data_IF_906901841694
#
_entry.id   IF_906901841694
#
_cell.length_a   1.000
_cell.length_b   1.000
_cell.length_c   1.000
_cell.angle_alpha   90.00
_cell.angle_beta   90.00
_cell.angle_gamma   90.00
#
_symmetry.space_group_name_H-M   'P 1'
#
loop_
_entity.id
_entity.type
_entity.pdbx_description
1 polymer ?
#
# COMPACT_ATOMS: atom_id res chain seq x y z
N UNK A 1 12.83 6.77 -6.14
CA UNK A 1 12.39 5.68 -6.00
C UNK A 1 12.49 4.80 -7.36
N UNK A 2 12.47 3.74 -7.43
CA UNK A 2 12.93 2.72 -8.54
C UNK A 2 12.57 1.47 -8.30
N UNK A 3 11.91 0.98 -9.27
CA UNK A 3 11.08 -1.10 -9.26
C UNK A 3 12.45 -1.30 -8.43
N UNK A 4 11.88 -2.53 -7.46
CA UNK A 4 13.29 -3.25 -7.03
C UNK A 4 14.47 -2.46 -5.72
N UNK A 5 14.70 -0.93 -5.64
CA UNK A 5 15.15 -0.08 -4.88
C UNK A 5 15.28 -0.11 -3.41
N UNK A 6 14.61 -0.78 -2.96
CA UNK A 6 14.06 -0.77 -1.63
C UNK A 6 13.78 0.37 -0.69
N UNK A 7 13.92 1.65 -1.46
CA UNK A 7 13.49 2.33 -0.93
C UNK A 7 12.24 3.22 -0.78
N UNK A 8 12.36 3.68 0.41
CA UNK A 8 10.31 4.44 0.85
C UNK A 8 10.48 6.02 -0.53
N UNK A 9 9.95 6.01 -1.45
CA UNK A 9 9.29 7.31 -2.57
C UNK A 9 9.52 8.64 -1.58
N UNK A 10 9.99 9.69 -1.72
CA UNK A 10 10.31 10.84 -0.93
C UNK A 10 9.44 11.58 -2.05
N UNK A 11 8.18 12.49 -1.26
CA UNK A 11 7.14 13.37 -1.99
C UNK A 11 6.04 12.96 -1.12
N UNK A 12 5.31 13.94 -1.72
CA UNK A 12 3.86 13.92 -1.41
C UNK A 12 2.78 12.96 -2.32
N UNK A 13 2.24 11.94 -1.59
CA UNK A 13 1.36 11.53 -2.43
C UNK A 13 -0.36 11.42 -1.98
N UNK A 14 -1.41 11.42 -2.58
CA UNK A 14 -2.76 11.19 -1.68
C UNK A 14 -3.04 10.35 -1.49
N UNK A 15 -3.64 10.04 -0.06
CA UNK A 15 -4.63 9.15 0.39
C UNK A 15 -5.74 8.60 -0.72
N UNK A 16 -5.70 6.88 -1.40
CA UNK A 16 -6.86 6.31 -2.11
C UNK A 16 -7.82 6.10 -1.57
N UNK A 17 -7.50 4.80 -1.14
CA UNK A 17 -8.94 4.13 0.22
C UNK A 17 -8.01 2.93 0.88
N UNK A 18 -8.64 2.53 1.67
CA UNK A 18 -8.64 1.74 2.33
C UNK A 18 -9.04 0.32 2.25
N UNK A 19 -8.30 -1.01 2.10
CA UNK A 19 -8.13 -2.31 2.06
C UNK A 19 -8.17 -2.95 3.85
N UNK A 20 -8.67 -4.01 4.26
CA UNK A 20 -8.96 -4.86 5.05
C UNK A 20 -9.10 -6.14 5.24
N UNK A 21 -8.68 -6.61 5.69
CA UNK A 21 -8.61 -8.53 6.24
C UNK A 21 -10.23 -8.21 6.74
N UNK A 22 -11.29 -8.36 6.46
CA UNK A 22 -12.65 -8.27 7.00
C UNK A 22 -13.08 -9.87 7.74
N UNK A 23 -12.33 -11.19 7.43
CA UNK A 23 -12.10 -11.91 8.21
C UNK A 23 -11.27 -11.77 9.84
N UNK A 24 -10.01 -11.23 9.82
CA UNK A 24 -9.66 -11.05 10.89
C UNK A 24 -9.34 -9.28 11.45
N UNK A 25 -9.86 -8.51 11.04
CA UNK A 25 -10.47 -7.13 11.66
C UNK A 25 -11.29 -6.32 11.50
N UNK A 26 -11.95 -5.84 12.12
CA UNK A 26 -13.33 -5.41 12.04
C UNK A 26 -12.95 -3.90 11.31
N UNK A 27 -14.23 -3.50 10.25
CA UNK A 27 -13.93 -2.51 9.00
C UNK A 27 -13.15 -0.99 9.80
N UNK A 28 -12.04 -0.50 9.33
CA UNK A 28 -11.02 0.64 10.30
C UNK A 28 -12.23 2.01 10.08
N UNK A 29 -12.15 2.32 11.27
CA UNK A 29 -12.56 3.57 11.29
C UNK A 29 -11.78 4.52 10.58
N UNK A 30 -12.46 5.23 9.15
CA UNK A 30 -12.11 6.13 8.15
C UNK A 30 -12.90 6.85 7.51
N UNK A 31 -12.98 8.32 7.05
CA UNK A 31 -13.61 8.58 5.89
C UNK A 31 -13.51 8.48 4.14
N UNK A 32 -12.14 7.98 4.11
CA UNK A 32 -11.97 7.30 3.16
C UNK A 32 -12.90 6.18 2.44
N UNK A 33 -12.34 5.81 1.24
CA UNK A 33 -13.58 4.78 0.66
C UNK A 33 -12.61 3.32 1.03
N UNK A 34 -13.61 2.55 1.58
CA UNK A 34 -12.97 1.00 2.18
C UNK A 34 -13.72 0.07 1.23
N UNK A 35 -12.74 -1.06 1.52
CA UNK A 35 -13.02 -2.18 0.57
C UNK A 35 -12.29 -3.69 1.48
N UNK A 36 -13.31 -4.66 1.82
CA UNK A 36 -12.56 -5.69 2.25
C UNK A 36 -11.33 -6.59 1.23
N UNK A 37 -10.60 -6.82 1.34
CA UNK A 37 -9.57 -7.94 0.77
C UNK A 37 -10.42 -9.17 -0.09
N UNK A 38 -10.16 -9.77 -0.69
CA UNK A 38 -10.69 -10.96 -1.05
C UNK A 38 -9.57 -12.24 -1.33
N UNK A 39 -9.72 -13.22 -1.45
CA UNK A 39 -8.18 -14.53 -1.83
C UNK A 39 -7.77 -14.07 -3.03
N UNK A 40 -8.46 -13.63 -4.12
CA UNK A 40 -7.94 -13.42 -5.47
C UNK A 40 -7.46 -12.10 -5.52
N UNK A 41 -7.78 -11.07 -5.14
CA UNK A 41 -6.63 -9.72 -4.92
C UNK A 41 -5.56 -9.84 -4.79
N UNK A 42 -4.76 -9.04 -6.57
CA UNK A 42 -3.47 -8.88 -6.54
C UNK A 42 -3.34 -7.63 -6.74
N UNK A 43 -1.59 -7.38 -7.09
CA UNK A 43 -1.57 -5.92 -7.34
C UNK A 43 0.09 -6.09 -8.40
N UNK A 44 -0.23 -5.83 -9.48
CA UNK A 44 0.89 -6.16 -10.37
C UNK A 44 1.87 -5.30 -10.17
N UNK A 45 2.99 -5.91 -10.17
CA UNK A 45 4.32 -5.25 -9.87
C UNK A 45 5.53 -5.15 -10.97
N UNK A 46 4.96 -6.08 -12.14
CA UNK A 46 5.60 -6.11 -13.22
C UNK A 46 5.39 -4.52 -14.22
N UNK A 47 6.62 -4.14 -14.68
CA UNK A 47 6.76 -2.99 -15.24
C UNK A 47 6.91 -3.30 -16.50
N UNK A 48 7.00 -4.55 -17.18
CA UNK A 48 6.32 -5.04 -18.35
C UNK A 48 5.20 -5.00 -18.98
N UNK A 49 3.89 -5.22 -17.76
CA UNK A 49 2.57 -5.69 -18.41
C UNK A 49 1.59 -4.14 -18.02
N UNK A 50 0.87 -4.47 -19.04
CA UNK A 50 0.02 -3.19 -18.78
C UNK A 50 -1.07 -2.40 -17.63
N UNK A 51 -1.13 -3.79 -16.90
CA UNK A 51 -1.46 -3.43 -15.52
C UNK A 51 -0.71 -2.95 -14.56
N UNK A 52 0.64 -2.53 -15.23
CA UNK A 52 2.01 -2.05 -13.55
C UNK A 52 1.25 -1.45 -12.88
N UNK A 53 1.60 -1.49 -12.05
CA UNK A 53 0.76 -0.98 -10.51
C UNK A 53 -0.46 -0.18 -10.52
N UNK A 54 -1.11 -1.25 -10.60
CA UNK A 54 -3.15 -1.75 -11.06
C UNK A 54 -3.46 -2.99 -9.87
N UNK A 55 -4.47 -2.80 -9.41
CA UNK A 55 -4.77 -4.21 -9.24
C UNK A 55 -5.22 -4.83 -10.43
N UNK A 56 -5.23 -6.35 -9.96
CA UNK A 56 -5.29 -7.39 -10.51
C UNK A 56 -6.21 -8.69 -9.67
N UNK A 57 -6.66 -9.52 -10.48
CA UNK A 57 -7.15 -10.89 -10.17
C UNK A 57 -6.47 -12.36 -10.17
N UNK A 58 -6.40 -13.17 -8.74
CA UNK A 58 -5.33 -13.78 -9.32
C UNK A 58 -6.34 -15.23 -9.21
N UNK A 59 -5.79 -16.15 -10.26
CA UNK A 59 -3.96 -16.17 -10.59
C UNK A 59 -4.07 -15.67 -11.89
N UNK A 60 -3.14 -14.27 -11.73
CA UNK A 60 -2.63 -14.04 -12.96
C UNK A 60 -1.38 -13.88 -13.67
N UNK A 61 -1.36 -13.87 -15.28
CA UNK A 61 0.00 -14.52 -15.89
C UNK A 61 0.77 -13.36 -15.73
N UNK A 62 0.99 -12.51 -15.06
CA UNK A 62 2.07 -11.34 -14.84
C UNK A 62 2.37 -11.26 -13.44
N UNK A 63 3.58 -10.72 -13.04
CA UNK A 63 4.33 -10.75 -11.42
C UNK A 63 3.01 -9.74 -11.12
N UNK A 64 2.86 -10.49 -9.65
CA UNK A 64 1.95 -9.64 -8.67
C UNK A 64 2.07 -9.66 -7.30
N UNK A 65 2.10 -9.02 -6.98
CA UNK A 65 1.79 -9.09 -5.07
C UNK A 65 0.12 -9.68 -4.78
N UNK A 66 0.32 -10.89 -3.88
CA UNK A 66 -0.84 -11.43 -3.68
C UNK A 66 -1.08 -10.59 -1.81
N UNK A 67 -2.39 -10.37 -2.41
CA UNK A 67 -2.95 -9.20 -0.90
C UNK A 67 -3.15 -9.61 -0.16
N UNK A 68 -4.43 -10.94 -0.48
CA UNK A 68 -4.53 -12.09 0.71
C UNK A 68 -3.11 -12.90 1.14
N UNK A 69 -2.68 -12.46 2.00
CA UNK A 69 -1.61 -12.94 3.33
C UNK A 69 -1.64 -13.71 4.19
N UNK A 70 -0.95 -15.04 4.51
CA UNK A 70 -1.32 -15.35 5.74
C UNK A 70 -1.03 -14.82 6.28
N UNK A 71 -0.11 -13.58 6.98
CA UNK A 71 0.32 -13.02 8.01
C UNK A 71 -0.23 -12.01 7.99
N UNK A 72 -0.37 -11.00 8.79
CA UNK A 72 -0.91 -9.62 9.17
C UNK A 72 -0.48 -8.63 8.70
N UNK A 73 0.76 -8.22 7.61
CA UNK A 73 1.02 -7.33 7.23
C UNK A 73 0.09 -6.68 6.03
N UNK A 74 -1.29 -7.18 5.71
CA UNK A 74 -2.19 -6.75 5.04
C UNK A 74 -3.31 -6.90 5.78
N UNK A 75 -3.51 -6.85 6.98
CA UNK A 75 -4.38 -6.83 7.58
C UNK A 75 -5.38 -5.44 7.83
N UNK A 76 -4.40 -4.37 7.14
CA UNK A 76 -5.36 -3.51 7.24
C UNK A 76 -3.89 -2.53 6.24
N UNK A 77 -4.58 -2.03 4.79
CA UNK A 77 -3.56 -1.24 3.86
C UNK A 77 -4.15 -0.26 3.50
N UNK A 78 -3.49 0.99 3.65
CA UNK A 78 -3.66 2.20 2.91
C UNK A 78 -3.06 2.17 1.45
N UNK A 79 -4.20 2.43 0.73
CA UNK A 79 -3.26 2.68 -0.78
C UNK A 79 -2.91 3.98 -1.03
N UNK A 80 -1.32 4.34 -1.31
CA UNK A 80 -1.15 5.78 -1.59
C UNK A 80 -0.87 6.36 -3.31
N UNK A 81 -1.34 6.96 -3.40
CA UNK A 81 -1.10 7.38 -4.78
C UNK A 81 -0.05 7.77 -5.85
N UNK A 82 1.17 7.18 -5.29
CA UNK A 82 2.44 6.49 -5.95
C UNK A 82 2.60 6.34 -7.05
N UNK A 83 2.53 6.82 -8.02
CA UNK A 83 2.89 5.68 -9.69
C UNK A 83 1.59 5.46 -10.09
N UNK A 84 0.26 5.95 -9.70
CA UNK A 84 -0.79 6.12 -10.34
C UNK A 84 -1.54 6.46 -11.54
N UNK A 85 -0.99 8.24 -11.56
CA UNK A 85 -1.96 9.21 -12.41
C UNK A 85 -0.94 10.19 -12.97
N UNK A 86 -0.30 9.31 -14.40
CA UNK A 86 -0.30 8.59 -15.19
C UNK A 86 0.70 7.23 -14.04
N UNK A 87 0.45 6.00 -14.62
CA UNK A 87 1.50 4.63 -14.16
C UNK A 87 2.77 4.86 -15.34
N UNK A 88 3.45 4.99 -14.88
CA UNK A 88 5.04 5.14 -15.18
C UNK A 88 5.61 3.57 -15.24
N UNK A 89 6.15 3.03 -16.51
CA UNK A 89 7.15 1.56 -15.82
C UNK A 89 8.13 2.00 -15.12
N UNK A 90 8.20 1.19 -14.31
CA UNK A 90 9.86 1.26 -13.62
C UNK A 90 9.80 2.15 -12.66
N UNK A 91 8.95 3.34 -11.94
CA UNK A 91 9.17 4.28 -11.74
C UNK A 91 8.90 3.79 -9.78
N UNK A 92 8.24 2.26 -9.34
CA UNK A 92 8.08 1.75 -8.20
C UNK A 92 6.30 1.59 -8.40
N UNK A 93 6.03 0.49 -7.71
CA UNK A 93 4.83 -0.29 -7.41
C UNK A 93 4.34 -0.78 -6.12
N UNK A 94 3.26 -1.29 -5.97
CA UNK A 94 2.47 -1.21 -4.15
C UNK A 94 2.74 -0.58 -3.02
N UNK A 95 3.59 0.59 -3.11
CA UNK A 95 3.67 1.69 -2.14
C UNK A 95 2.39 1.78 -1.52
N UNK A 96 2.73 1.21 -0.27
CA UNK A 96 1.24 1.11 0.83
C UNK A 96 2.29 1.32 1.83
N UNK A 97 1.15 2.14 2.51
CA UNK A 97 1.01 2.11 4.55
C UNK A 97 0.51 1.17 4.90
N UNK A 98 0.67 -0.05 5.75
CA UNK A 98 0.46 -1.06 6.29
C UNK A 98 0.77 -1.62 7.59
N UNK A 99 -0.03 -2.40 8.34
CA UNK A 99 1.01 -3.06 9.16
C UNK A 99 2.02 -3.56 9.36
N UNK A 100 2.78 -3.65 10.22
CA UNK A 100 4.73 -3.66 10.70
C UNK A 100 3.98 -4.88 10.45
N UNK A 101 5.43 -6.14 10.45
CA UNK A 101 5.87 -7.10 11.03
C UNK A 101 6.02 -6.72 12.67
N UNK A 102 6.20 -7.85 13.33
CA UNK A 102 6.49 -7.79 14.73
C UNK A 102 7.55 -7.64 15.12
N UNK A 103 8.30 -7.93 14.38
CA UNK A 103 9.98 -7.65 14.54
C UNK A 103 10.41 -5.99 13.94
N UNK A 104 9.44 -5.56 13.32
CA UNK A 104 9.95 -4.46 12.40
C UNK A 104 10.67 -4.66 10.88
N UNK A 105 10.99 -5.89 10.43
CA UNK A 105 11.81 -6.74 9.52
C UNK A 105 11.22 -4.79 8.01
N UNK A 106 12.47 -4.58 7.32
CA UNK A 106 12.68 -3.81 6.47
C UNK A 106 11.14 -4.05 5.20
N UNK A 107 10.89 -2.76 5.07
CA UNK A 107 9.96 -3.33 3.44
C UNK A 107 10.84 -3.19 2.44
N UNK A 108 10.10 -3.39 1.34
CA UNK A 108 10.50 -3.24 -0.08
C UNK A 108 10.45 -1.51 -0.32
N UNK A 109 9.84 -0.82 0.68
CA UNK A 109 9.53 1.02 0.47
C UNK A 109 8.28 0.89 0.52
N UNK A 110 7.27 0.09 1.20
CA UNK A 110 6.15 0.27 1.32
C UNK A 110 6.34 1.21 3.19
N UNK A 111 5.49 1.58 3.78
CA UNK A 111 5.36 2.56 5.03
C UNK A 111 4.99 1.35 5.64
N UNK A 112 5.57 1.03 7.04
CA UNK A 112 5.25 -0.06 8.23
C UNK A 112 5.09 0.55 9.29
N UNK A 113 3.74 0.79 9.74
CA UNK A 113 3.21 1.21 11.68
C UNK A 113 2.98 0.05 12.22
N UNK A 114 2.60 0.60 13.50
CA UNK A 114 1.75 -0.83 14.21
C UNK A 114 0.33 -0.92 13.88
N UNK A 115 -0.28 -2.03 14.13
CA UNK A 115 -1.57 -1.95 13.98
C UNK A 115 -2.70 -0.58 14.27
N UNK A 116 -1.78 -0.48 15.72
CA UNK A 116 -2.58 0.72 16.33
C UNK A 116 -2.57 2.33 16.06
N UNK A 117 -1.17 2.31 15.33
CA UNK A 117 -0.80 3.28 14.94
C UNK A 117 -1.58 3.63 13.22
N UNK A 118 -1.96 2.75 13.02
CA UNK A 118 -2.68 2.74 11.37
C UNK A 118 -3.97 2.92 11.49
N UNK A 119 -4.67 2.39 12.28
CA UNK A 119 -5.90 2.67 12.84
C UNK A 119 -6.40 4.19 13.43
N UNK A 120 -5.09 4.70 14.18
CA UNK A 120 -5.09 6.40 14.58
C UNK A 120 -4.69 7.27 13.54
N UNK A 121 -4.08 6.61 12.23
CA UNK A 121 -4.11 7.21 11.46
C UNK A 121 -5.11 7.66 10.29
N UNK A 122 -5.77 6.35 10.19
CA UNK A 122 -6.53 5.83 9.33
C UNK A 122 -8.17 6.80 10.02
N UNK A 123 -8.29 6.97 11.33
CA UNK A 123 -9.13 7.24 12.36
C UNK A 123 -9.45 9.05 11.84
N UNK A 124 -8.25 9.32 11.25
CA UNK A 124 -8.18 10.97 11.05
C UNK A 124 -8.03 11.34 9.75
N UNK A 125 -7.96 10.66 8.45
CA UNK A 125 -7.97 10.30 7.07
C UNK A 125 -9.36 10.70 6.53
N UNK A 126 -9.41 11.90 5.57
CA UNK A 126 -10.77 12.36 4.99
C UNK A 126 -10.21 12.09 3.72
N UNK A 127 -10.70 12.00 2.90
CA UNK A 127 -10.73 12.39 1.25
C UNK A 127 -10.20 13.56 0.61
N UNK A 128 -9.12 13.44 0.09
CA UNK A 128 -8.38 14.92 -0.12
C UNK A 128 -6.72 15.21 0.48
N UNK A 129 -6.77 14.14 2.18
CA UNK A 129 -5.27 14.13 2.59
C UNK A 129 -4.23 13.55 1.70
N UNK A 130 -2.93 14.30 1.88
CA UNK A 130 -1.50 13.49 1.60
C UNK A 130 -1.01 12.88 2.49
N UNK A 131 -0.09 12.25 2.20
CA UNK A 131 0.82 11.85 3.13
C UNK A 131 2.50 12.89 2.70
N UNK A 132 3.30 13.09 3.44
CA UNK A 132 4.66 13.56 2.87
C UNK A 132 5.56 12.72 3.70
N UNK A 133 6.54 12.12 2.77
CA UNK A 133 7.69 11.47 2.98
C UNK A 133 9.19 12.29 2.59
N UNK A 134 9.81 12.28 3.51
CA UNK A 134 10.97 12.99 3.63
C UNK A 134 12.31 12.63 3.86
N UNK A 135 13.22 12.66 3.50
CA UNK A 135 14.71 12.76 3.43
C UNK A 135 15.10 12.99 4.84
N UNK A 136 15.89 12.39 5.71
CA UNK A 136 16.40 12.58 6.84
C UNK A 136 17.16 13.89 7.14
N UNK A 137 17.55 13.67 6.08
CA UNK A 137 18.59 15.05 5.85
C UNK A 137 18.15 16.54 5.09
N UNK A 138 16.80 16.71 5.36
CA UNK A 138 16.25 17.50 5.42
C UNK A 138 15.42 18.42 6.54
N UNK A 139 15.91 18.89 7.37
CA UNK A 139 15.59 18.95 8.83
C UNK A 139 16.31 20.51 9.19
#
# INVERSE_FOLDING_TARGET
KREGDGATPVGEFPLRRVLYRADKVDAPRTALPRHPIAPADGWCDDPKDPAYNRPVILPYPGRCENLWRDDDVYDVVLILGHNDDPVLPGAGSAIFLHVAKPDFAPTEGCIALKLEDVVAVLSRCVPGDTIVIQSPDES
#
